data_IF_346768460670
#
_entry.id   IF_346768460670
#
_cell.length_a   1.000
_cell.length_b   1.000
_cell.length_c   1.000
_cell.angle_alpha   90.00
_cell.angle_beta   90.00
_cell.angle_gamma   90.00
#
_symmetry.space_group_name_H-M   'P 1'
#
loop_
_entity.id
_entity.type
_entity.pdbx_description
1 polymer ?
#
# COMPACT_ATOMS: atom_id res chain seq x y z
N UNK A 1 -4.26 -20.99 -2.40
CA UNK A 1 -5.00 -19.80 -2.79
C UNK A 1 -4.06 -18.79 -3.24
N UNK A 2 -4.54 -17.76 -3.88
CA UNK A 2 -3.78 -16.44 -4.35
C UNK A 2 -4.55 -15.33 -3.43
N UNK A 3 -3.27 -15.05 -3.07
CA UNK A 3 -3.35 -13.44 -1.96
C UNK A 3 -2.42 -12.60 -2.56
N UNK A 4 -3.43 -11.36 -2.69
CA UNK A 4 -2.86 -10.49 -2.99
C UNK A 4 -2.92 -9.34 -1.53
N UNK A 5 -1.59 -9.17 -1.10
CA UNK A 5 -1.03 -8.12 -0.50
C UNK A 5 -1.00 -6.40 -0.41
N UNK A 6 -1.73 -5.37 0.32
CA UNK A 6 -1.48 -4.28 0.04
C UNK A 6 -0.81 -3.68 1.30
N UNK A 7 0.28 -2.70 0.82
CA UNK A 7 0.44 -2.05 1.93
C UNK A 7 0.73 -0.32 1.66
N UNK A 8 0.77 0.27 2.52
CA UNK A 8 0.70 2.02 2.57
C UNK A 8 2.81 2.06 2.79
N UNK A 9 3.22 1.66 3.34
CA UNK A 9 4.54 1.44 3.44
C UNK A 9 5.32 0.63 2.26
N UNK A 10 6.64 0.86 2.34
CA UNK A 10 7.67 0.21 1.57
C UNK A 10 8.06 -0.94 2.76
N UNK A 11 8.50 -2.24 2.18
CA UNK A 11 8.52 -3.52 2.98
C UNK A 11 9.63 -3.52 3.87
N UNK A 12 10.39 -2.78 4.05
CA UNK A 12 11.28 -2.16 4.80
C UNK A 12 11.04 -0.77 5.60
N UNK A 13 12.05 -0.70 6.38
CA UNK A 13 11.80 0.63 7.08
C UNK A 13 10.68 1.08 8.27
N UNK A 14 9.55 0.16 8.38
CA UNK A 14 8.50 0.12 9.40
C UNK A 14 7.34 -0.82 9.88
N UNK A 15 6.98 -0.82 10.66
CA UNK A 15 6.51 -1.89 11.51
C UNK A 15 5.73 -3.13 10.52
N UNK A 16 4.32 -2.07 9.70
CA UNK A 16 3.36 -2.87 9.03
C UNK A 16 4.47 -3.28 7.42
N UNK A 17 5.46 -2.44 6.96
CA UNK A 17 6.41 -3.11 5.81
C UNK A 17 6.95 -4.46 6.44
N UNK A 18 7.37 -4.26 7.33
CA UNK A 18 8.19 -5.98 8.12
C UNK A 18 7.01 -6.79 8.61
N UNK A 19 5.68 -6.61 8.41
CA UNK A 19 4.76 -7.10 9.33
C UNK A 19 4.60 -8.22 7.69
N UNK A 20 3.92 -7.00 6.67
CA UNK A 20 3.17 -7.42 5.36
C UNK A 20 5.05 -8.65 4.77
N UNK A 21 5.79 -8.04 4.67
CA UNK A 21 7.10 -8.84 4.44
C UNK A 21 7.09 -9.91 4.70
N UNK A 22 6.90 -10.24 6.53
CA UNK A 22 6.56 -11.60 7.01
C UNK A 22 5.71 -12.38 6.45
N UNK A 23 4.56 -11.62 6.26
CA UNK A 23 3.23 -12.49 5.78
C UNK A 23 3.37 -13.15 4.18
N UNK A 24 3.78 -12.19 3.48
CA UNK A 24 4.32 -12.69 2.12
C UNK A 24 4.79 -14.44 2.18
N UNK A 25 6.08 -14.18 3.26
CA UNK A 25 7.05 -15.28 3.18
C UNK A 25 6.73 -16.46 4.03
N UNK A 26 5.57 -16.19 4.67
CA UNK A 26 4.86 -16.88 5.28
C UNK A 26 3.95 -17.54 4.78
N UNK A 27 2.98 -17.00 4.17
CA UNK A 27 2.05 -17.48 3.37
C UNK A 27 2.93 -18.48 1.99
N UNK A 28 3.80 -17.87 1.30
CA UNK A 28 4.44 -18.47 0.01
C UNK A 28 5.16 -19.84 0.68
N UNK A 29 5.83 -19.68 2.04
CA UNK A 29 6.17 -21.39 2.91
C UNK A 29 5.03 -21.94 3.03
N UNK A 30 3.93 -21.42 2.62
CA UNK A 30 2.39 -22.63 3.16
C UNK A 30 2.45 -22.76 1.48
N UNK A 31 2.78 -22.81 0.98
CA UNK A 31 1.84 -23.23 -0.85
C UNK A 31 1.73 -21.69 -1.24
N UNK A 32 0.71 -20.67 -0.93
CA UNK A 32 0.13 -19.98 -1.56
C UNK A 32 0.96 -19.35 -2.48
N UNK A 33 0.04 -18.81 -3.28
CA UNK A 33 0.81 -17.88 -4.23
C UNK A 33 0.04 -16.51 -4.13
N UNK A 34 1.68 -15.35 -4.29
CA UNK A 34 1.58 -14.19 -3.73
C UNK A 34 2.07 -13.29 -4.22
N UNK A 35 1.05 -12.16 -4.19
CA UNK A 35 1.31 -11.11 -4.84
C UNK A 35 1.37 -9.67 -3.61
N UNK A 36 1.98 -8.55 -4.18
CA UNK A 36 2.85 -7.60 -3.22
C UNK A 36 2.37 -6.39 -3.62
N UNK A 37 1.49 -5.42 -3.51
CA UNK A 37 1.40 -3.42 -4.23
C UNK A 37 1.83 -3.15 -2.49
N UNK A 38 3.05 -1.83 -3.00
CA UNK A 38 3.84 -1.51 -2.05
C UNK A 38 4.08 -0.10 -2.23
N UNK A 39 4.48 1.17 -1.84
CA UNK A 39 5.21 1.91 -2.86
C UNK A 39 6.40 1.90 -2.72
N UNK A 40 7.12 2.40 -3.14
CA UNK A 40 8.99 2.85 -3.30
C UNK A 40 9.62 3.47 -3.56
N UNK A 41 10.63 3.98 -2.95
CA UNK A 41 11.46 5.38 -3.64
C UNK A 41 13.29 4.68 -4.01
N UNK A 42 13.62 4.11 -3.69
CA UNK A 42 14.68 3.30 -3.97
C UNK A 42 15.26 1.90 -4.16
N UNK A 43 15.69 1.77 -4.94
CA UNK A 43 16.37 -0.16 -5.17
C UNK A 43 15.71 -0.93 -4.05
N UNK A 44 14.91 -1.89 -3.95
CA UNK A 44 14.71 -2.79 -2.94
C UNK A 44 15.07 -4.43 -3.60
N UNK A 45 15.07 -5.04 -2.45
CA UNK A 45 15.44 -7.01 -2.72
C UNK A 45 14.26 -7.13 -3.43
N UNK A 46 14.21 -8.25 -4.13
CA UNK A 46 13.04 -8.97 -4.79
C UNK A 46 12.68 -10.22 -3.70
N UNK A 47 11.88 -10.75 -3.17
CA UNK A 47 11.37 -11.52 -2.32
C UNK A 47 11.20 -12.68 -3.44
N UNK A 48 11.81 -13.68 -3.13
CA UNK A 48 11.87 -15.01 -3.53
C UNK A 48 10.70 -15.72 -4.27
N UNK A 49 9.89 -15.99 -5.35
CA UNK A 49 8.66 -16.13 -5.68
C UNK A 49 7.44 -15.63 -5.35
N UNK A 50 7.55 -14.62 -4.57
CA UNK A 50 6.19 -13.34 -4.82
C UNK A 50 6.65 -12.19 -5.66
N UNK A 51 5.08 -12.32 -6.41
CA UNK A 51 5.24 -11.10 -7.54
C UNK A 51 5.34 -9.47 -6.99
N UNK A 52 5.73 -8.84 -7.29
CA UNK A 52 6.19 -7.56 -6.55
C UNK A 52 5.64 -6.59 -7.36
N UNK A 53 4.41 -5.44 -7.42
CA UNK A 53 4.36 -4.38 -7.70
C UNK A 53 4.72 -3.03 -6.91
N UNK A 54 5.29 -2.57 -7.45
CA UNK A 54 6.04 -1.36 -6.48
C UNK A 54 5.18 -0.13 -7.23
N UNK A 55 4.79 0.60 -6.57
CA UNK A 55 4.13 2.28 -7.10
C UNK A 55 5.57 2.98 -6.61
N UNK A 56 6.13 3.26 -7.85
CA UNK A 56 7.95 4.71 -7.27
C UNK A 56 7.11 6.24 -6.97
N UNK A 57 7.98 6.16 -6.17
CA UNK A 57 8.30 7.12 -5.88
C UNK A 57 9.19 8.21 -6.39
N UNK A 58 9.17 9.75 -5.69
CA UNK A 58 10.44 9.97 -6.44
C UNK A 58 11.31 10.40 -5.05
N UNK A 59 12.23 10.61 -4.59
CA UNK A 59 13.03 10.87 -3.29
C UNK A 59 13.75 12.21 -3.95
N UNK A 60 14.38 12.51 -4.27
CA UNK A 60 14.91 13.83 -4.32
C UNK A 60 15.01 14.36 -5.96
N UNK A 61 14.90 13.57 -6.34
CA UNK A 61 14.82 14.04 -8.17
C UNK A 61 14.05 13.08 -8.98
N UNK A 62 12.64 13.77 -9.59
CA UNK A 62 11.96 13.28 -10.63
C UNK A 62 12.69 12.25 -11.49
N UNK A 63 12.69 10.85 -11.92
CA UNK A 63 13.08 9.55 -13.11
C UNK A 63 11.40 9.68 -13.48
N UNK A 64 11.72 9.30 -14.86
CA UNK A 64 10.68 8.92 -15.41
C UNK A 64 9.72 7.75 -15.20
N UNK A 65 8.85 7.20 -14.94
CA UNK A 65 7.48 6.57 -14.21
C UNK A 65 7.57 6.76 -13.07
N UNK A 66 7.98 8.06 -12.22
CA UNK A 66 7.74 7.82 -10.43
C UNK A 66 7.05 9.06 -10.50
N UNK A 67 6.22 9.00 -9.51
CA UNK A 67 5.54 9.81 -8.80
C UNK A 67 6.25 11.05 -8.42
N UNK A 68 6.10 12.43 -8.87
CA UNK A 68 6.46 13.66 -8.71
C UNK A 68 6.81 14.18 -7.63
N UNK A 69 6.63 13.02 -6.18
CA UNK A 69 6.87 13.56 -4.18
C UNK A 69 7.29 12.42 -4.48
N UNK A 70 7.12 12.35 -2.68
CA UNK A 70 7.62 11.03 -1.45
C UNK A 70 6.96 10.38 -1.57
N UNK A 71 6.63 9.48 -0.78
CA UNK A 71 5.37 8.49 -0.57
C UNK A 71 5.38 9.13 1.14
N UNK A 72 3.63 9.04 1.10
CA UNK A 72 3.23 10.07 2.19
C UNK A 72 3.18 9.02 3.52
N UNK A 73 3.11 8.97 4.73
CA UNK A 73 2.80 8.25 6.08
C UNK A 73 2.40 9.11 7.20
N UNK A 74 1.80 8.21 8.00
CA UNK A 74 1.29 8.75 9.16
C UNK A 74 1.78 9.42 9.83
N UNK A 75 3.21 8.88 10.63
CA UNK A 75 4.04 9.84 11.30
C UNK A 75 5.38 10.25 10.36
N UNK A 76 6.50 9.37 10.27
CA UNK A 76 7.28 9.42 10.38
C UNK A 76 8.57 8.08 9.77
N UNK A 77 9.00 7.98 8.28
CA UNK A 77 9.58 6.58 8.11
C UNK A 77 11.05 7.30 7.79
N UNK A 78 11.95 6.42 7.78
CA UNK A 78 13.17 6.50 7.65
C UNK A 78 13.52 7.38 6.07
N UNK A 79 12.78 6.84 4.91
CA UNK A 79 12.65 6.80 3.77
C UNK A 79 11.87 7.83 3.38
N UNK A 80 11.30 8.68 4.39
CA UNK A 80 10.32 10.07 3.81
C UNK A 80 9.98 10.64 4.56
N UNK A 81 9.29 12.42 4.74
CA UNK A 81 9.21 12.65 5.69
C UNK A 81 7.92 13.69 5.45
N UNK A 82 7.07 13.55 4.40
CA UNK A 82 6.22 13.52 3.83
C UNK A 82 4.70 12.86 4.48
N UNK A 83 3.70 13.72 4.65
CA UNK A 83 2.46 13.21 5.81
C UNK A 83 1.40 13.00 4.58
N UNK A 84 0.41 12.43 5.48
CA UNK A 84 -0.67 12.30 4.27
C UNK A 84 -1.66 13.74 4.16
N UNK A 85 -1.36 14.43 5.18
CA UNK A 85 -1.53 15.68 5.44
C UNK A 85 -0.64 16.88 4.57
N UNK A 86 0.73 16.94 4.55
CA UNK A 86 1.38 17.22 3.67
C UNK A 86 0.97 17.24 1.61
N UNK A 87 -0.34 16.28 1.40
CA UNK A 87 -0.28 15.98 0.04
C UNK A 87 -1.65 17.34 -0.22
N UNK A 88 -1.15 17.80 -1.15
CA UNK A 88 -2.37 18.64 -1.93
C UNK A 88 -2.98 18.00 -2.89
N UNK A 89 -4.64 18.22 -3.13
CA UNK A 89 -5.44 17.77 -3.97
C UNK A 89 -5.07 16.48 -5.15
N UNK A 90 -4.08 17.42 -6.09
CA UNK A 90 -3.34 17.08 -7.37
C UNK A 90 -2.20 16.17 -7.17
N UNK A 91 -1.91 15.64 -5.66
CA UNK A 91 -0.80 14.36 -5.49
C UNK A 91 -1.71 13.76 -4.80
N UNK A 92 -2.21 14.00 -4.24
CA UNK A 92 -3.64 12.59 -3.35
C UNK A 92 -4.60 11.73 -4.72
N UNK A 93 -4.78 12.96 -5.83
CA UNK A 93 -5.05 12.29 -7.12
C UNK A 93 -4.46 11.28 -7.77
N UNK A 94 -2.89 12.04 -8.02
CA UNK A 94 -1.80 11.04 -8.67
C UNK A 94 -2.06 9.75 -7.70
N UNK A 95 -1.95 9.51 -6.43
CA UNK A 95 -1.49 8.32 -5.85
C UNK A 95 -2.93 7.75 -5.66
N UNK A 96 -3.86 7.87 -5.91
CA UNK A 96 -5.04 6.91 -5.85
C UNK A 96 -4.95 6.56 -7.55
N UNK A 97 -4.59 6.99 -8.14
CA UNK A 97 -4.46 6.46 -9.71
C UNK A 97 -3.63 5.30 -10.02
N UNK A 98 -2.26 6.20 -9.37
CA UNK A 98 -1.03 4.97 -9.41
C UNK A 98 -1.16 3.72 -8.64
N UNK A 99 -1.91 3.74 -7.73
CA UNK A 99 -1.88 2.53 -6.64
C UNK A 99 -3.34 1.69 -7.27
N UNK A 100 -4.26 2.41 -8.06
CA UNK A 100 -5.06 2.08 -8.55
C UNK A 100 -5.11 1.46 -9.61
N UNK A 101 -3.99 1.72 -10.65
CA UNK A 101 -3.33 1.08 -11.86
C UNK A 101 -2.47 -0.04 -11.08
N UNK A 102 -2.11 0.05 -10.03
CA UNK A 102 -1.08 -1.10 -9.82
C UNK A 102 -2.15 -2.63 -9.26
N UNK A 103 -3.02 -1.91 -8.67
CA UNK A 103 -4.34 -2.82 -8.34
C UNK A 103 -5.05 -3.34 -9.60
N UNK A 104 -5.68 -3.09 -10.45
CA UNK A 104 -5.68 -3.40 -11.70
C UNK A 104 -4.50 -4.53 -12.02
N UNK A 105 -3.55 -3.94 -12.71
CA UNK A 105 -2.66 -4.78 -13.28
C UNK A 105 -2.62 -6.10 -12.19
N UNK A 106 -2.39 -6.14 -10.97
CA UNK A 106 -2.58 -7.20 -10.05
C UNK A 106 -3.51 -8.00 -10.41
N UNK A 107 -4.85 -7.22 -10.26
CA UNK A 107 -6.29 -8.14 -10.48
C UNK A 107 -6.13 -9.01 -11.67
N UNK A 108 -6.05 -8.01 -12.83
CA UNK A 108 -5.83 -8.98 -14.24
C UNK A 108 -4.57 -10.22 -14.53
N UNK A 109 -2.94 -9.67 -13.90
CA UNK A 109 -2.12 -10.67 -14.06
C UNK A 109 -2.26 -11.64 -13.19
N UNK A 110 -2.60 -11.40 -12.04
CA UNK A 110 -1.86 -12.29 -10.80
C UNK A 110 -3.52 -13.15 -10.61
N UNK A 111 -4.83 -12.27 -11.24
CA UNK A 111 -6.21 -12.94 -10.32
C UNK A 111 -6.34 -13.31 -8.74
N UNK A 112 -5.92 -12.92 -8.15
CA UNK A 112 -6.18 -12.92 -6.43
C UNK A 112 -7.45 -13.53 -6.23
N UNK A 113 -7.40 -14.93 -4.79
CA UNK A 113 -8.57 -15.21 -4.43
C UNK A 113 -8.87 -13.93 -3.29
N UNK A 114 -8.21 -13.61 -2.75
CA UNK A 114 -8.45 -12.72 -2.05
C UNK A 114 -7.24 -11.13 -1.29
N UNK A 115 -7.81 -10.18 -0.84
CA UNK A 115 -6.81 -9.33 -0.71
C UNK A 115 -7.05 -9.09 0.68
N UNK A 116 -5.37 -8.67 1.36
CA UNK A 116 -5.25 -8.52 2.45
C UNK A 116 -4.74 -6.77 2.63
N UNK A 117 -4.80 -5.99 3.02
CA UNK A 117 -4.88 -4.55 3.10
C UNK A 117 -3.97 -4.60 4.42
N UNK A 118 -3.20 -3.79 4.39
CA UNK A 118 -2.77 -3.11 5.93
C UNK A 118 -3.23 -1.53 5.55
N UNK A 119 -3.27 -1.48 7.06
CA UNK A 119 -4.36 -0.17 7.03
C UNK A 119 -5.52 0.28 6.65
N UNK A 120 -6.55 0.62 7.52
CA UNK A 120 -7.98 1.12 7.45
C UNK A 120 -7.56 2.99 7.14
N UNK A 121 -7.29 2.59 5.44
CA UNK A 121 -6.95 4.01 5.02
C UNK A 121 -7.33 3.61 3.22
N UNK A 122 -6.54 4.61 2.67
CA UNK A 122 -7.09 4.72 1.03
C UNK A 122 -6.64 3.87 0.37
N UNK A 123 -5.68 2.82 0.60
CA UNK A 123 -5.42 1.80 -0.51
C UNK A 123 -6.43 0.38 0.13
N UNK A 124 -6.98 0.34 1.24
CA UNK A 124 -7.96 -0.34 1.59
C UNK A 124 -9.38 -0.39 1.38
N UNK A 125 -9.60 1.56 1.17
CA UNK A 125 -11.06 1.85 0.42
C UNK A 125 -10.92 0.86 -0.90
N UNK A 126 -9.55 1.21 -2.08
CA UNK A 126 -9.67 1.04 -3.31
C UNK A 126 -10.00 -1.09 -3.29
N UNK A 127 -9.48 -1.03 -2.03
CA UNK A 127 -9.43 -2.46 -2.13
C UNK A 127 -10.79 -2.86 -1.79
N UNK A 128 -11.84 -2.36 -1.56
CA UNK A 128 -12.85 -2.61 -1.12
C UNK A 128 -14.30 -2.54 -2.53
N UNK A 129 -13.67 -1.45 -3.34
CA UNK A 129 -13.95 -1.55 -4.18
C UNK A 129 -13.93 -2.85 -5.37
N UNK A 130 -13.15 -3.84 -5.26
CA UNK A 130 -12.29 -4.77 -6.49
C UNK A 130 -13.51 -6.16 -5.92
N UNK A 131 -14.53 -6.14 -5.70
CA UNK A 131 -16.04 -7.24 -5.42
C UNK A 131 -14.86 -8.34 -4.77
N UNK A 132 -14.23 -8.34 -4.09
CA UNK A 132 -13.25 -9.47 -3.68
C UNK A 132 -13.24 -9.77 -2.25
N UNK A 133 -13.14 -11.05 -1.74
CA UNK A 133 -12.80 -11.00 -0.10
C UNK A 133 -11.65 -10.36 0.51
N UNK A 134 -12.03 -9.44 1.09
CA UNK A 134 -10.73 -8.06 1.78
C UNK A 134 -11.03 -8.68 3.34
N UNK A 135 -9.73 -8.55 3.79
CA UNK A 135 -9.12 -8.39 5.56
C UNK A 135 -8.17 -7.31 5.59
N UNK A 136 -8.79 -6.74 6.15
CA UNK A 136 -7.57 -5.26 6.82
C UNK A 136 -7.43 -5.68 8.02
N UNK A 137 -6.05 -5.47 8.46
CA UNK A 137 -5.30 -5.41 9.38
C UNK A 137 -4.61 -4.10 10.23
N UNK A 138 -5.57 -3.55 11.50
CA UNK A 138 -5.12 -2.14 11.75
C UNK A 138 -4.25 -2.55 12.61
N UNK A 139 -2.79 -0.95 12.34
CA UNK A 139 -1.55 -1.48 12.85
C UNK A 139 -1.80 0.28 13.63
N UNK A 140 -3.00 0.84 14.21
CA UNK A 140 -3.23 2.58 15.33
C UNK A 140 -2.69 3.16 14.80
N UNK A 141 -1.33 3.47 13.81
CA UNK A 141 -1.32 4.19 13.32
C UNK A 141 -2.21 5.38 12.39
N UNK A 142 -3.00 4.74 11.59
CA UNK A 142 -4.28 5.32 10.81
C UNK A 142 -4.92 5.53 11.45
N UNK A 143 -5.57 5.38 12.83
CA UNK A 143 -6.34 5.78 14.01
C UNK A 143 -5.97 7.02 14.46
N UNK A 144 -5.11 7.41 14.66
CA UNK A 144 -4.10 8.65 14.70
C UNK A 144 -4.43 9.73 13.43
N UNK A 145 -4.73 9.43 12.45
CA UNK A 145 -4.56 9.59 11.52
C UNK A 145 -6.04 10.35 10.84
N UNK A 146 -6.93 9.24 11.22
CA UNK A 146 -8.03 9.69 11.24
C UNK A 146 -8.42 10.73 12.23
N UNK A 147 -8.54 11.19 13.59
CA UNK A 147 -8.14 11.61 14.57
C UNK A 147 -7.53 13.65 13.90
N UNK A 148 -6.04 13.07 13.46
CA UNK A 148 -5.80 14.23 12.94
C UNK A 148 -5.86 15.26 11.80
N UNK A 149 -6.90 14.20 10.69
CA UNK A 149 -7.06 14.73 9.39
C UNK A 149 -8.20 14.17 9.19
N UNK A 150 -9.50 14.89 9.75
CA UNK A 150 -10.78 14.18 9.43
C UNK A 150 -11.28 14.28 8.11
N UNK A 151 -10.45 14.79 6.69
CA UNK A 151 -10.36 14.44 5.25
C UNK A 151 -10.11 13.12 4.91
N UNK A 152 -9.33 12.43 5.50
CA UNK A 152 -9.31 11.13 4.94
C UNK A 152 -9.77 10.15 5.74
N UNK A 153 -11.16 10.95 7.03
CA UNK A 153 -11.72 9.92 7.56
C UNK A 153 -12.63 8.76 7.49
N UNK A 154 -13.32 9.50 5.87
CA UNK A 154 -14.37 8.82 4.76
C UNK A 154 -13.54 7.41 4.30
N UNK A 155 -12.48 7.43 4.01
CA UNK A 155 -11.79 6.05 3.41
C UNK A 155 -11.43 4.95 4.54
N UNK A 156 -11.26 5.43 5.49
CA UNK A 156 -11.04 4.41 6.38
C UNK A 156 -12.61 3.80 6.74
N UNK A 157 -13.82 4.65 6.81
CA UNK A 157 -14.74 4.51 6.99
C UNK A 157 -15.78 3.66 6.05
N UNK A 158 -15.58 4.06 5.01
CA UNK A 158 -15.79 3.25 3.74
C UNK A 158 -14.92 2.00 3.59
N UNK A 159 -14.11 1.58 3.81
CA UNK A 159 -13.27 0.53 3.20
C UNK A 159 -13.84 -0.38 4.62
N UNK A 160 -14.04 -0.49 5.40
CA UNK A 160 -15.06 -1.13 6.75
C UNK A 160 -16.09 -1.32 6.69
N UNK A 161 -16.52 -0.71 5.55
CA UNK A 161 -18.08 -0.98 5.83
C UNK A 161 -18.83 -2.29 4.82
#
# INVERSE_FOLDING_TARGET
MKVLLINHFPLEGSGSGTYTKNIALHLRKRGHEVAVIFPENQPFPMLPGIQMHPVMFSKDKVQRDELPFNFPCFTTHPQSRTTFADLGVGQLTRYLTAFSAALRQALQEFHPDIIHAQHAWCLSWLASLCNLPLVITIHGTELMGCRKWPAFRSFAEEAVA
#
